data_IF_093899547923
#
_entry.id   IF_093899547923
#
_cell.length_a   1.000
_cell.length_b   1.000
_cell.length_c   1.000
_cell.angle_alpha   90.00
_cell.angle_beta   90.00
_cell.angle_gamma   90.00
#
_symmetry.space_group_name_H-M   'P 1'
#
loop_
_entity.id
_entity.type
_entity.pdbx_description
1 polymer ?
#
# COMPACT_ATOMS: atom_id res chain seq x y z
N UNK A 1 -86.17 -17.12 13.28
CA UNK A 1 -85.25 -16.31 12.34
C UNK A 1 -83.99 -15.87 12.42
N UNK A 2 -82.96 -16.23 12.31
CA UNK A 2 -81.23 -16.11 12.41
C UNK A 2 -80.71 -15.13 12.48
N UNK A 3 -79.45 -14.20 12.23
CA UNK A 3 -78.23 -13.80 11.78
C UNK A 3 -77.73 -13.47 12.86
N UNK A 4 -76.65 -13.93 13.27
CA UNK A 4 -74.98 -14.14 14.13
C UNK A 4 -74.28 -13.41 12.95
N UNK A 5 -73.92 -12.23 12.25
CA UNK A 5 -72.76 -12.20 12.06
C UNK A 5 -71.04 -12.18 12.70
N UNK A 6 -70.58 -13.68 11.85
CA UNK A 6 -69.30 -13.46 12.37
C UNK A 6 -68.88 -12.87 11.40
N UNK A 7 -67.48 -11.76 11.95
CA UNK A 7 -66.63 -10.93 11.78
C UNK A 7 -65.04 -11.93 11.63
N UNK A 8 -64.63 -12.63 10.66
CA UNK A 8 -63.92 -13.28 10.09
C UNK A 8 -62.30 -12.26 10.08
N UNK A 9 -62.01 -12.96 11.51
CA UNK A 9 -60.00 -12.04 11.37
C UNK A 9 -59.17 -12.97 10.66
N UNK A 10 -58.70 -12.46 8.84
CA UNK A 10 -57.73 -12.67 8.83
C UNK A 10 -56.32 -12.76 9.34
N UNK A 11 -55.64 -13.57 9.60
CA UNK A 11 -54.08 -13.24 10.28
C UNK A 11 -53.38 -12.42 9.22
N UNK A 12 -51.84 -11.86 9.82
CA UNK A 12 -50.81 -11.40 9.29
C UNK A 12 -50.46 -12.32 8.52
N UNK A 13 -50.02 -11.92 6.82
CA UNK A 13 -48.73 -12.10 5.95
C UNK A 13 -47.92 -12.21 7.01
N UNK A 14 -46.94 -13.51 7.01
CA UNK A 14 -45.78 -13.26 7.43
C UNK A 14 -44.96 -13.29 6.67
N UNK A 15 -43.95 -12.59 6.60
CA UNK A 15 -42.92 -12.16 5.57
C UNK A 15 -42.04 -12.74 5.94
N UNK A 16 -41.69 -14.02 4.93
CA UNK A 16 -40.57 -15.17 5.31
C UNK A 16 -39.30 -14.02 5.51
N UNK A 17 -38.71 -14.29 6.30
CA UNK A 17 -37.56 -13.04 6.37
C UNK A 17 -36.18 -13.97 5.64
N UNK A 18 -35.98 -14.03 4.52
CA UNK A 18 -35.25 -14.37 3.94
C UNK A 18 -33.94 -15.31 4.56
N UNK A 19 -33.60 -16.16 4.82
CA UNK A 19 -32.17 -16.55 5.22
C UNK A 19 -30.71 -15.83 4.77
N UNK A 20 -30.18 -15.22 4.93
CA UNK A 20 -29.03 -14.72 4.41
C UNK A 20 -28.33 -15.50 3.75
N UNK A 21 -28.05 -15.58 2.82
CA UNK A 21 -27.30 -16.80 2.07
C UNK A 21 -25.84 -16.57 2.40
N UNK A 22 -25.79 -18.32 2.48
CA UNK A 22 -24.48 -19.26 3.64
C UNK A 22 -23.55 -19.03 2.70
N UNK A 23 -22.71 -18.02 3.58
CA UNK A 23 -21.16 -17.63 3.32
C UNK A 23 -20.65 -18.82 3.30
N UNK A 24 -19.71 -19.46 2.32
CA UNK A 24 -18.98 -20.96 1.75
C UNK A 24 -17.68 -20.13 2.44
N UNK A 25 -16.84 -20.84 3.90
CA UNK A 25 -15.44 -20.26 4.05
C UNK A 25 -14.22 -20.97 3.52
N UNK A 26 -14.78 -22.01 2.71
CA UNK A 26 -13.78 -22.39 1.85
C UNK A 26 -13.75 -22.54 0.08
N UNK A 27 -15.16 -21.58 -0.07
CA UNK A 27 -15.01 -20.76 -1.54
C UNK A 27 -13.37 -20.65 -2.22
N UNK A 28 -12.96 -21.06 -3.26
CA UNK A 28 -11.93 -20.28 -3.75
C UNK A 28 -12.15 -18.29 -3.29
N UNK A 29 -11.05 -17.85 -2.38
CA UNK A 29 -10.98 -16.47 -2.49
C UNK A 29 -11.14 -15.88 -3.79
N UNK A 30 -11.93 -14.72 -3.51
CA UNK A 30 -12.01 -13.74 -4.57
C UNK A 30 -10.31 -13.15 -5.62
N UNK A 31 -10.08 -13.23 -6.61
CA UNK A 31 -8.73 -12.70 -7.15
C UNK A 31 -8.57 -11.06 -6.51
N UNK A 32 -9.46 -10.19 -6.19
CA UNK A 32 -9.26 -8.69 -5.95
C UNK A 32 -9.92 -8.78 -4.79
N UNK A 33 -9.23 -8.24 -3.56
CA UNK A 33 -10.00 -7.76 -2.29
C UNK A 33 -11.12 -6.78 -2.43
N UNK A 34 -12.11 -6.72 -2.18
CA UNK A 34 -13.32 -5.45 -2.06
C UNK A 34 -12.56 -4.17 -1.12
N UNK A 35 -11.76 -4.64 -0.86
CA UNK A 35 -11.44 -2.38 0.02
C UNK A 35 -10.06 -2.23 -0.80
N UNK A 36 -9.48 -3.31 -1.95
CA UNK A 36 -8.54 -2.52 -2.36
C UNK A 36 -9.11 -1.57 -3.60
N UNK A 37 -8.28 -0.82 -3.90
CA UNK A 37 -8.30 0.56 -4.68
C UNK A 37 -7.16 0.46 -5.76
N UNK A 38 -7.91 0.38 -6.73
CA UNK A 38 -6.95 0.47 -8.36
C UNK A 38 -6.01 1.43 -8.45
N UNK A 39 -4.89 1.85 -8.84
CA UNK A 39 -4.27 2.08 -8.76
C UNK A 39 -2.47 2.06 -9.69
N UNK A 40 -1.67 2.88 -8.68
CA UNK A 40 -0.27 2.80 -9.02
C UNK A 40 0.62 3.46 -7.98
N UNK A 41 1.82 2.60 -7.88
CA UNK A 41 2.99 3.17 -7.37
C UNK A 41 4.04 3.47 -7.80
N UNK A 42 4.58 4.76 -8.11
CA UNK A 42 5.86 5.02 -8.49
C UNK A 42 7.28 4.96 -7.79
N UNK A 43 7.94 4.31 -7.47
CA UNK A 43 9.36 3.78 -6.62
C UNK A 43 10.20 4.85 -7.04
N UNK A 44 11.41 5.65 -6.58
CA UNK A 44 12.62 6.42 -6.84
C UNK A 44 13.22 5.92 -8.01
N UNK A 45 13.62 4.67 -7.98
CA UNK A 45 13.93 3.96 -9.01
C UNK A 45 13.62 4.25 -10.37
N UNK A 46 12.15 4.81 -10.60
CA UNK A 46 11.41 4.49 -11.39
C UNK A 46 10.76 3.75 -11.86
N UNK A 47 11.27 2.43 -11.20
CA UNK A 47 9.96 1.58 -11.28
C UNK A 47 8.67 2.19 -10.96
N UNK A 48 7.30 1.09 -11.81
CA UNK A 48 5.84 1.33 -11.61
C UNK A 48 5.00 0.59 -11.71
N UNK A 49 4.35 0.45 -10.11
CA UNK A 49 4.14 -0.82 -9.74
C UNK A 49 2.70 -0.51 -10.10
N UNK A 50 1.82 -1.40 -10.94
CA UNK A 50 0.35 -1.18 -11.34
C UNK A 50 -0.93 -2.26 -11.15
N UNK A 51 -1.09 -2.04 -10.07
CA UNK A 51 -2.17 -2.90 -9.68
C UNK A 51 -3.59 -2.34 -9.13
N UNK A 52 -4.26 -3.36 -7.81
CA UNK A 52 -5.35 -2.94 -6.63
C UNK A 52 -4.16 -2.91 -5.55
N UNK A 53 -4.53 -1.31 -5.26
CA UNK A 53 -3.68 -0.82 -3.65
C UNK A 53 -4.51 -1.15 -2.70
N UNK A 54 -4.48 -1.83 -1.39
CA UNK A 54 -4.86 -1.92 -0.38
C UNK A 54 -4.17 -2.05 1.06
N UNK A 55 -4.30 -2.26 2.00
CA UNK A 55 -3.42 -2.10 3.45
C UNK A 55 -4.31 -3.17 4.46
N UNK A 56 -3.61 -3.48 5.66
CA UNK A 56 -4.15 -4.20 6.20
C UNK A 56 -5.91 -4.22 6.76
N UNK A 57 -6.36 -4.95 6.80
CA UNK A 57 -7.90 -5.08 6.99
C UNK A 57 -8.38 -4.28 7.91
N UNK A 58 -9.66 -3.17 7.38
CA UNK A 58 -10.54 -2.75 8.69
C UNK A 58 -8.98 -1.07 8.69
N UNK A 59 -8.06 -1.03 8.14
CA UNK A 59 -6.92 -0.76 9.15
C UNK A 59 -7.08 0.86 8.11
N UNK A 60 -6.97 2.02 8.86
CA UNK A 60 -7.26 3.36 8.61
C UNK A 60 -5.60 3.88 7.96
N UNK A 61 -5.38 4.53 7.04
CA UNK A 61 -3.98 5.46 7.16
C UNK A 61 -3.79 6.38 7.88
N UNK A 62 -2.60 6.65 8.68
CA UNK A 62 -2.58 7.17 10.03
C UNK A 62 -1.68 8.40 9.70
N UNK A 63 -2.00 9.45 9.23
CA UNK A 63 -1.26 10.84 9.37
C UNK A 63 -1.27 11.58 10.30
N UNK A 64 0.31 12.11 10.98
CA UNK A 64 -0.04 13.09 11.55
C UNK A 64 0.40 14.73 10.92
N UNK A 65 -1.04 15.41 10.69
CA UNK A 65 -1.19 16.67 9.98
C UNK A 65 -0.41 18.08 10.64
N UNK A 66 0.67 18.13 9.89
CA UNK A 66 1.59 19.40 11.02
C UNK A 66 0.93 20.45 11.02
N UNK A 67 -0.03 21.04 10.25
CA UNK A 67 -1.14 22.18 10.24
C UNK A 67 -1.92 22.15 11.56
N UNK A 68 -2.32 21.43 11.84
CA UNK A 68 -3.12 21.12 13.21
C UNK A 68 -2.47 20.27 14.39
N UNK A 69 -1.54 20.00 13.94
CA UNK A 69 -0.40 19.00 14.63
C UNK A 69 -1.52 17.76 15.59
N UNK A 70 -2.36 17.36 14.94
CA UNK A 70 -2.63 16.38 15.33
C UNK A 70 -3.04 14.90 14.69
N UNK A 71 -2.73 13.62 14.82
CA UNK A 71 -2.97 12.54 14.27
C UNK A 71 -4.30 12.45 13.65
N UNK A 72 -4.43 11.97 12.13
CA UNK A 72 -5.87 11.86 11.61
C UNK A 72 -5.88 10.75 10.97
N UNK A 73 -7.03 10.06 10.75
CA UNK A 73 -7.06 9.04 10.17
C UNK A 73 -8.15 8.63 8.96
N UNK A 74 -7.61 8.45 7.57
CA UNK A 74 -8.07 8.88 6.76
C UNK A 74 -8.25 6.85 5.72
N UNK A 75 -9.18 6.68 5.53
CA UNK A 75 -9.95 5.53 4.61
C UNK A 75 -8.83 5.42 3.47
N UNK A 76 -8.13 4.37 3.12
CA UNK A 76 -7.91 4.95 1.78
C UNK A 76 -8.29 4.85 0.35
N UNK A 77 -10.22 4.63 0.41
CA UNK A 77 -10.75 5.24 -0.62
C UNK A 77 -11.05 6.32 -1.02
N UNK A 78 -11.02 6.95 0.06
CA UNK A 78 -10.83 8.60 -0.35
C UNK A 78 -9.26 9.63 0.02
N UNK A 79 -8.22 8.31 -0.39
CA UNK A 79 -7.03 8.98 -1.15
C UNK A 79 -7.14 9.11 -2.47
N UNK A 80 -6.87 10.19 -2.88
CA UNK A 80 -5.99 10.06 -4.53
C UNK A 80 -4.98 10.07 -4.59
N UNK A 81 -4.59 10.59 -3.80
CA UNK A 81 -2.80 10.78 -4.18
C UNK A 81 -1.57 10.66 -2.92
N UNK A 82 -0.83 9.89 -2.55
CA UNK A 82 0.27 10.01 -1.57
C UNK A 82 1.88 10.76 -2.19
N UNK A 83 2.50 11.92 -1.91
CA UNK A 83 3.72 12.19 -2.58
C UNK A 83 4.03 12.03 -1.28
N UNK A 84 5.75 11.44 -1.52
CA UNK A 84 6.53 11.08 -0.38
C UNK A 84 8.40 12.15 -1.36
N UNK A 85 8.34 13.17 -0.30
CA UNK A 85 9.07 14.33 -0.16
C UNK A 85 10.60 13.92 0.54
N UNK A 86 11.06 13.42 0.64
CA UNK A 86 12.46 13.67 1.10
C UNK A 86 12.64 15.27 1.65
N UNK A 87 12.92 14.93 3.26
CA UNK A 87 13.11 16.11 4.54
C UNK A 87 14.66 16.24 4.30
N UNK A 88 15.09 14.71 4.57
CA UNK A 88 17.12 14.66 5.07
C UNK A 88 17.37 13.81 4.39
N UNK A 89 18.45 13.80 4.00
CA UNK A 89 19.54 12.49 3.64
C UNK A 89 20.94 12.83 4.17
N UNK A 90 21.49 11.96 4.85
CA UNK A 90 23.10 11.38 5.79
C UNK A 90 23.60 10.17 5.82
N UNK A 91 24.95 10.22 5.63
CA UNK A 91 25.59 8.64 6.15
C UNK A 91 25.83 9.11 7.48
N UNK A 92 25.34 8.05 8.25
CA UNK A 92 25.39 7.78 9.94
C UNK A 92 26.09 7.21 10.54
N UNK A 93 27.27 7.63 10.95
CA UNK A 93 27.79 7.00 11.97
C UNK A 93 27.45 6.10 12.23
N UNK A 94 27.82 4.59 12.89
CA UNK A 94 27.84 3.51 13.68
C UNK A 94 28.58 3.46 14.96
N UNK A 95 27.34 3.82 15.90
CA UNK A 95 28.32 3.90 17.55
C UNK A 95 27.61 2.68 18.36
N UNK A 96 28.30 2.61 19.74
CA UNK A 96 27.84 1.52 20.24
C UNK A 96 28.26 2.51 21.54
N UNK A 97 27.52 1.77 22.76
CA UNK A 97 28.33 2.46 23.73
C UNK A 97 29.48 1.58 24.16
N UNK A 98 30.01 1.72 25.03
CA UNK A 98 32.04 1.42 25.46
C UNK A 98 31.74 0.06 26.10
N UNK A 99 30.64 0.37 27.18
CA UNK A 99 30.48 -0.75 28.36
C UNK A 99 29.05 -0.60 28.54
N UNK A 100 28.31 -1.54 28.99
CA UNK A 100 26.41 -1.74 29.13
C UNK A 100 26.27 -0.34 30.22
N UNK A 101 27.03 -0.19 31.40
CA UNK A 101 26.72 0.75 32.62
C UNK A 101 27.65 2.16 32.38
N UNK A 102 28.22 2.39 30.81
CA UNK A 102 29.11 3.54 30.53
C UNK A 102 28.48 4.02 29.85
N UNK A 103 28.18 5.50 29.64
CA UNK A 103 27.52 6.68 28.68
C UNK A 103 28.64 6.86 27.51
N UNK A 104 29.81 6.35 27.73
CA UNK A 104 30.88 6.41 26.48
C UNK A 104 30.45 6.05 25.26
N UNK A 105 30.23 6.91 24.14
CA UNK A 105 29.73 6.25 22.82
C UNK A 105 31.27 6.38 21.90
N UNK A 106 31.20 4.75 21.58
CA UNK A 106 32.59 4.76 20.48
C UNK A 106 31.93 4.26 19.12
N UNK A 107 32.49 5.27 18.11
CA UNK A 107 32.18 4.61 16.75
C UNK A 107 33.25 3.54 16.07
N UNK A 108 32.45 3.03 15.56
CA UNK A 108 32.97 1.53 14.80
C UNK A 108 33.56 1.92 13.32
N UNK A 109 33.59 3.02 13.44
CA UNK A 109 33.95 3.23 11.80
C UNK A 109 33.17 2.70 10.64
N UNK A 110 32.29 2.35 11.14
CA UNK A 110 30.79 1.72 9.76
C UNK A 110 30.15 3.18 9.92
N UNK A 111 29.51 2.89 9.06
CA UNK A 111 28.13 4.07 8.03
C UNK A 111 27.01 3.53 7.73
N UNK A 112 26.15 4.02 7.37
CA UNK A 112 24.63 3.54 7.32
C UNK A 112 24.43 4.73 6.10
N UNK A 113 23.20 4.43 4.84
CA UNK A 113 22.51 5.47 4.67
C UNK A 113 20.96 5.45 5.63
N UNK A 114 20.90 6.79 5.60
CA UNK A 114 19.76 7.17 6.66
C UNK A 114 18.76 8.58 5.45
N UNK A 115 17.46 8.23 5.70
CA UNK A 115 16.76 9.84 5.30
C UNK A 115 15.52 9.63 6.05
N UNK A 116 15.38 10.73 6.05
CA UNK A 116 13.64 11.48 6.42
C UNK A 116 12.71 11.87 5.66
N UNK A 117 11.37 11.44 5.82
CA UNK A 117 10.48 11.77 4.51
C UNK A 117 9.29 12.31 5.40
N UNK A 118 8.76 13.51 4.73
CA UNK A 118 7.30 14.15 4.77
C UNK A 118 6.53 14.13 3.78
N UNK A 119 5.13 13.28 4.39
CA UNK A 119 4.04 12.91 3.07
C UNK A 119 3.28 14.02 2.59
N UNK A 120 2.93 13.97 1.48
CA UNK A 120 1.68 14.95 1.42
C UNK A 120 0.27 13.55 0.77
N UNK A 121 -0.61 13.80 1.59
CA UNK A 121 -1.95 13.05 1.08
C UNK A 121 -2.87 13.77 0.52
N UNK A 122 -3.43 13.72 -0.62
CA UNK A 122 -4.48 14.47 -1.46
C UNK A 122 -5.30 13.94 -1.65
N UNK A 123 -6.53 14.31 -0.94
CA UNK A 123 -7.86 13.63 -0.87
C UNK A 123 -8.81 13.89 -1.96
N UNK A 124 -9.41 12.96 -1.95
CA UNK A 124 -11.06 13.11 -3.83
C UNK A 124 -11.40 14.43 -3.40
N UNK A 125 -11.57 15.29 -2.50
CA UNK A 125 -11.69 16.24 -2.49
C UNK A 125 -11.04 17.28 -2.79
N UNK A 126 -9.89 17.18 -3.06
CA UNK A 126 -8.57 18.36 -3.40
C UNK A 126 -8.27 18.52 -2.13
N UNK A 127 -8.31 18.64 -0.97
CA UNK A 127 -7.46 19.18 0.29
C UNK A 127 -6.46 18.37 0.47
N UNK A 128 -5.34 18.94 0.57
CA UNK A 128 -3.94 18.17 1.01
C UNK A 128 -3.66 18.16 2.59
N UNK A 129 -2.76 17.16 3.09
CA UNK A 129 -2.72 17.10 4.25
C UNK A 129 -1.07 16.71 4.39
N UNK A 130 -0.34 17.58 5.01
CA UNK A 130 1.26 16.93 5.02
C UNK A 130 1.75 16.38 6.30
N UNK A 131 2.64 15.54 6.48
CA UNK A 131 2.48 14.81 7.72
C UNK A 131 3.68 14.24 7.66
N UNK A 132 3.46 13.31 9.07
CA UNK A 132 4.74 11.86 8.84
C UNK A 132 3.65 10.61 8.50
N UNK A 133 3.92 9.95 8.37
CA UNK A 133 3.17 8.37 7.88
C UNK A 133 3.90 7.68 8.12
N UNK A 134 3.32 6.29 8.71
CA UNK A 134 4.26 5.37 8.75
C UNK A 134 2.87 4.22 8.67
N UNK A 135 2.89 3.57 7.33
CA UNK A 135 2.03 2.52 7.31
C UNK A 135 2.35 1.13 5.88
N UNK A 136 1.74 0.33 5.75
CA UNK A 136 2.04 -0.51 4.73
C UNK A 136 1.06 -0.22 3.87
N UNK A 137 1.30 -0.75 2.28
CA UNK A 137 0.82 -0.87 1.41
C UNK A 137 0.99 -2.21 0.66
N UNK A 138 0.47 -2.72 0.21
CA UNK A 138 0.26 -4.27 -0.88
C UNK A 138 -0.35 -3.56 -1.58
N UNK A 139 0.47 -4.08 -2.88
CA UNK A 139 -0.03 -4.05 -4.74
C UNK A 139 0.01 -5.44 -5.21
N UNK A 140 -1.71 -5.60 -5.66
CA UNK A 140 -1.46 -6.76 -5.90
C UNK A 140 -1.48 -6.61 -7.52
N UNK A 141 -0.88 -6.94 -8.56
CA UNK A 141 -0.61 -6.81 -9.65
C UNK A 141 -1.49 -7.34 -10.81
N UNK A 142 -2.49 -8.14 -10.19
CA UNK A 142 -3.40 -9.07 -10.76
C UNK A 142 -4.59 -8.32 -11.26
N UNK A 143 -5.12 -8.31 -12.62
CA UNK A 143 -6.26 -7.97 -13.54
C UNK A 143 -7.33 -8.28 -12.94
N UNK A 144 -8.85 -7.75 -12.97
CA UNK A 144 -9.80 -8.20 -12.78
C UNK A 144 -10.52 -9.01 -13.44
N UNK A 145 -10.78 -10.63 -12.67
CA UNK A 145 -10.92 -11.69 -13.93
C UNK A 145 -9.86 -13.10 -14.03
N UNK A 146 -8.67 -12.29 -13.24
CA UNK A 146 -7.66 -13.25 -13.20
C UNK A 146 -8.29 -14.54 -11.89
N UNK A 147 -8.69 -15.41 -11.94
CA UNK A 147 -9.13 -16.45 -11.30
C UNK A 147 -7.70 -17.75 -11.26
N UNK A 148 -7.10 -17.54 -10.17
CA UNK A 148 -6.24 -18.61 -10.32
C UNK A 148 -5.45 -18.63 -8.68
N UNK A 149 -4.73 -19.85 -8.24
CA UNK A 149 -4.41 -20.13 -6.80
C UNK A 149 -2.36 -19.63 -7.52
N UNK A 150 -2.51 -19.06 -8.43
CA UNK A 150 -1.12 -19.12 -8.96
C UNK A 150 -0.72 -17.51 -8.98
N UNK A 151 0.90 -17.21 -8.27
CA UNK A 151 0.93 -16.37 -7.31
C UNK A 151 1.54 -15.57 -7.71
N UNK A 152 1.06 -14.62 -8.24
CA UNK A 152 1.62 -12.99 -7.85
C UNK A 152 1.08 -12.60 -6.49
N UNK A 153 2.75 -12.83 -5.70
CA UNK A 153 2.32 -12.62 -4.10
C UNK A 153 2.27 -10.72 -4.20
N UNK A 154 1.36 -10.29 -3.25
CA UNK A 154 0.89 -9.12 -3.16
C UNK A 154 2.20 -8.40 -2.64
N UNK A 155 2.83 -7.85 -3.48
CA UNK A 155 3.96 -6.24 -3.32
C UNK A 155 3.62 -6.05 -1.97
N UNK A 156 4.66 -6.02 -0.79
CA UNK A 156 5.02 -5.46 -0.09
C UNK A 156 5.63 -4.15 0.44
N UNK A 157 4.84 -2.56 0.66
CA UNK A 157 5.64 -1.48 0.27
C UNK A 157 5.37 -1.24 1.83
N UNK A 158 6.72 -0.30 2.14
CA UNK A 158 6.50 0.13 3.41
C UNK A 158 6.66 2.10 3.30
N UNK A 159 5.62 2.79 3.91
CA UNK A 159 5.83 3.86 3.82
C UNK A 159 6.07 4.10 4.98
N UNK A 160 7.50 4.80 5.73
CA UNK A 160 7.90 5.40 6.90
C UNK A 160 8.15 6.55 6.85
N UNK A 161 8.42 7.18 8.29
CA UNK A 161 8.82 8.36 8.25
C UNK A 161 10.78 8.58 7.89
N UNK A 162 11.16 7.14 8.27
CA UNK A 162 12.41 7.22 8.33
C UNK A 162 13.20 5.70 7.85
N UNK A 163 13.64 5.77 6.79
CA UNK A 163 14.49 4.59 6.42
C UNK A 163 15.99 4.57 6.64
N UNK A 164 16.06 3.87 7.38
CA UNK A 164 17.88 3.20 7.85
C UNK A 164 18.23 2.39 6.37
N UNK A 165 19.15 2.47 6.13
CA UNK A 165 20.02 1.43 5.41
C UNK A 165 20.66 0.57 5.63
N UNK A 166 21.46 -0.61 5.01
CA UNK A 166 22.56 -1.51 5.89
C UNK A 166 23.57 -1.20 5.96
N UNK A 167 24.66 -1.49 6.54
CA UNK A 167 26.05 -1.35 6.41
C UNK A 167 26.94 -1.08 4.94
N UNK A 168 27.30 0.02 4.24
CA UNK A 168 28.10 -0.22 2.97
C UNK A 168 26.94 -0.47 2.18
N UNK A 169 25.69 0.36 2.48
CA UNK A 169 24.97 0.70 1.26
C UNK A 169 25.34 2.29 0.94
N UNK A 170 24.67 3.12 -0.18
CA UNK A 170 24.84 4.56 -0.29
C UNK A 170 23.42 4.77 -0.05
N UNK A 171 23.06 5.83 -0.12
CA UNK A 171 21.88 6.55 -0.46
C UNK A 171 21.20 6.07 -1.76
N UNK A 172 21.83 6.02 -2.55
CA UNK A 172 21.44 5.55 -3.90
C UNK A 172 20.46 4.26 -4.42
N UNK A 173 21.09 3.07 -3.32
CA UNK A 173 20.81 1.98 -2.98
C UNK A 173 19.31 1.81 -2.25
N UNK A 174 18.77 2.47 -1.54
CA UNK A 174 17.62 3.03 -0.38
C UNK A 174 16.94 3.63 -1.99
N UNK A 175 15.63 2.60 -2.76
CA UNK A 175 14.74 2.44 -3.15
C UNK A 175 13.40 2.80 -1.79
N UNK A 176 12.30 3.89 -2.69
CA UNK A 176 11.28 4.42 -1.75
C UNK A 176 10.50 4.44 -2.55
N UNK A 177 9.38 4.23 -2.24
CA UNK A 177 7.67 5.05 -2.77
C UNK A 177 8.04 6.58 -2.71
N UNK A 178 8.00 6.67 -3.92
CA UNK A 178 7.79 8.21 -4.58
C UNK A 178 6.19 8.46 -4.39
N UNK A 179 5.71 7.86 -4.90
CA UNK A 179 4.31 8.79 -5.22
C UNK A 179 2.88 7.16 -5.61
N UNK A 180 2.16 7.79 -4.87
CA UNK A 180 0.85 6.49 -4.63
C UNK A 180 -0.15 7.30 -5.47
N UNK A 181 -1.01 6.88 -6.71
CA UNK A 181 -2.22 7.41 -6.84
C UNK A 181 -3.21 6.73 -6.87
N UNK A 182 -4.19 6.77 -6.62
CA UNK A 182 -5.53 5.90 -6.06
C UNK A 182 -6.64 6.43 -7.38
N UNK A 183 -7.10 5.32 -7.29
CA UNK A 183 -8.64 5.12 -8.73
C UNK A 183 -8.33 4.96 -10.21
N UNK A 184 -9.28 4.95 -11.18
CA UNK A 184 -9.10 3.99 -12.16
C UNK A 184 -8.41 4.93 -12.94
N UNK A 185 -8.55 6.38 -13.31
CA UNK A 185 -8.11 6.42 -14.27
C UNK A 185 -6.80 6.62 -13.64
N UNK A 186 -6.10 6.45 -12.60
CA UNK A 186 -4.82 6.52 -11.72
C UNK A 186 -4.21 5.04 -12.60
N UNK A 187 -4.92 4.12 -12.40
CA UNK A 187 -4.77 2.77 -12.91
C UNK A 187 -4.63 2.62 -14.35
N UNK A 188 -5.62 3.28 -15.07
CA UNK A 188 -5.31 3.39 -16.79
C UNK A 188 -3.66 4.12 -16.80
N UNK A 189 -3.84 5.68 -16.20
CA UNK A 189 -2.03 5.87 -16.05
C UNK A 189 -1.10 5.44 -15.84
N UNK A 190 -0.96 4.45 -14.65
CA UNK A 190 -0.57 3.56 -14.67
C UNK A 190 0.21 2.59 -15.79
N UNK A 191 -0.70 1.73 -16.38
CA UNK A 191 -0.35 1.07 -16.92
C UNK A 191 0.04 1.65 -18.32
N UNK A 192 -0.30 2.97 -19.22
CA UNK A 192 0.02 3.53 -19.83
C UNK A 192 2.13 3.82 -19.42
N UNK A 193 2.23 4.24 -18.91
CA UNK A 193 3.52 4.70 -17.91
C UNK A 193 4.25 3.29 -18.01
N UNK A 194 3.48 2.37 -17.50
CA UNK A 194 5.12 1.00 -17.14
C UNK A 194 5.06 0.44 -18.49
N UNK A 195 3.76 0.41 -19.59
CA UNK A 195 4.15 0.18 -20.99
C UNK A 195 4.75 0.94 -21.64
N UNK A 196 5.10 2.47 -21.48
CA UNK A 196 6.04 2.98 -22.39
C UNK A 196 7.52 3.06 -21.79
N UNK A 197 7.73 1.75 -20.65
CA UNK A 197 9.13 1.92 -20.58
C UNK A 197 9.66 0.45 -20.20
N UNK A 198 8.71 -0.78 -20.96
CA UNK A 198 9.63 -1.77 -21.31
C UNK A 198 10.71 -1.85 -22.12
N UNK A 199 11.76 -2.24 -21.69
CA UNK A 199 13.07 -1.91 -22.38
C UNK A 199 12.80 -2.95 -23.45
N UNK A 200 13.21 -2.36 -24.94
CA UNK A 200 13.44 -3.04 -25.71
C UNK A 200 14.25 -4.21 -25.67
N UNK A 201 13.82 -5.54 -26.18
CA UNK A 201 14.29 -6.52 -26.30
C UNK A 201 16.10 -6.37 -26.70
N UNK A 202 16.98 -5.95 -25.74
CA UNK A 202 18.31 -6.05 -26.58
C UNK A 202 19.28 -7.36 -26.02
N UNK A 203 19.71 -7.97 -26.79
CA UNK A 203 20.88 -8.76 -26.97
C UNK A 203 21.00 -10.19 -26.45
N UNK A 204 20.82 -11.18 -27.29
CA UNK A 204 20.75 -12.08 -26.79
C UNK A 204 22.21 -12.61 -25.91
N UNK A 205 22.24 -13.54 -24.77
CA UNK A 205 23.66 -13.89 -24.27
C UNK A 205 24.21 -14.37 -25.15
N UNK A 206 25.84 -13.92 -25.32
CA UNK A 206 26.83 -14.44 -26.26
C UNK A 206 27.27 -15.59 -25.23
N UNK A 207 27.19 -16.53 -26.17
CA UNK A 207 28.15 -17.77 -25.35
C UNK A 207 29.37 -17.61 -25.45
N UNK A 208 30.35 -17.73 -24.50
CA UNK A 208 31.75 -18.06 -24.59
C UNK A 208 32.75 -17.74 -23.46
N UNK A 209 32.85 -18.60 -22.63
CA UNK A 209 34.21 -18.45 -22.54
C UNK A 209 34.49 -19.92 -21.70
N UNK A 210 34.60 -21.17 -22.56
CA UNK A 210 35.32 -22.46 -21.60
C UNK A 210 36.75 -21.71 -21.30
N UNK A 211 36.96 -22.00 -20.01
CA UNK A 211 38.82 -21.97 -19.38
C UNK A 211 38.57 -23.34 -19.22
N UNK A 212 39.65 -23.88 -19.87
CA UNK A 212 40.55 -24.92 -19.27
C UNK A 212 41.47 -24.41 -18.37
#
# INVERSE_FOLDING_TARGET
MELAASFGMLPPATVLAQEPPAINPFAPRPAIREDAVPGYVELSDGTILVGHIYMTRDKRLKIYDKSVQRQREIPLSAVAQIECKILKEWMEKEWRFRETTRDEKYYTGRQYPAREYEHTITLKDGRQITGGLAEILYVDPREEGEQGNSPGEPIRLILHKRQKGEIGQTLKDLVYVKMVKLGEEALAEGKRKAGARRPSPSAKPTAGSRIR
#
